data_IF_008804495020
#
_entry.id   IF_008804495020
#
_cell.length_a   1.000
_cell.length_b   1.000
_cell.length_c   1.000
_cell.angle_alpha   90.00
_cell.angle_beta   90.00
_cell.angle_gamma   90.00
#
_symmetry.space_group_name_H-M   'P 1'
#
loop_
_entity.id
_entity.type
_entity.pdbx_description
1 polymer ?
#
# COMPACT_ATOMS: atom_id res chain seq x y z
N UNK A 1 11.43 -0.82 12.84
CA UNK A 1 10.30 0.45 12.71
C UNK A 1 11.68 1.61 13.24
N UNK A 2 11.86 1.64 14.33
CA UNK A 2 12.56 2.69 15.69
C UNK A 2 13.75 3.46 14.03
N UNK A 3 14.65 2.33 14.41
CA UNK A 3 15.81 2.64 13.67
C UNK A 3 15.80 2.87 12.08
N UNK A 4 14.79 2.57 11.52
CA UNK A 4 14.50 3.37 9.65
C UNK A 4 13.40 4.49 10.26
N UNK A 5 12.73 4.55 10.91
CA UNK A 5 12.05 5.81 11.13
C UNK A 5 13.07 7.24 11.49
N UNK A 6 13.89 6.66 12.05
CA UNK A 6 14.97 7.58 12.79
C UNK A 6 15.90 8.00 11.60
N UNK A 7 16.32 6.73 10.80
CA UNK A 7 17.41 6.93 9.68
C UNK A 7 16.02 8.22 9.09
N UNK A 8 15.02 8.10 8.72
CA UNK A 8 14.18 8.37 7.74
C UNK A 8 13.52 10.08 8.15
N UNK A 9 13.64 10.43 9.70
CA UNK A 9 13.75 11.91 10.10
C UNK A 9 14.68 12.28 9.93
N UNK A 10 16.24 11.79 9.92
CA UNK A 10 17.44 12.52 10.02
C UNK A 10 17.83 13.00 8.56
N UNK A 11 17.69 11.97 7.79
CA UNK A 11 17.25 12.53 6.25
C UNK A 11 16.14 13.94 6.07
N UNK A 12 15.11 13.75 6.51
CA UNK A 12 14.50 15.04 6.50
C UNK A 12 14.90 16.04 6.87
N UNK A 13 15.44 15.90 8.04
CA UNK A 13 15.76 17.11 8.50
C UNK A 13 17.13 17.77 7.91
N UNK A 14 17.94 16.60 7.79
CA UNK A 14 19.28 16.73 7.02
C UNK A 14 18.97 17.85 5.38
N UNK A 15 17.86 17.79 4.50
CA UNK A 15 17.68 17.79 3.26
C UNK A 15 16.85 19.45 3.71
N UNK A 16 16.18 19.53 4.94
CA UNK A 16 15.67 20.91 5.30
C UNK A 16 16.92 21.40 6.23
N UNK A 17 18.20 21.28 6.46
CA UNK A 17 19.02 22.22 6.70
C UNK A 17 19.37 22.34 5.63
N UNK A 18 19.93 22.08 4.28
CA UNK A 18 20.28 22.32 3.35
C UNK A 18 19.63 23.11 2.60
N UNK A 19 18.29 23.06 2.68
CA UNK A 19 17.24 23.49 1.58
C UNK A 19 17.46 25.31 2.20
N UNK A 20 17.44 25.52 3.64
CA UNK A 20 17.87 26.49 4.10
C UNK A 20 18.91 27.31 4.08
N UNK A 21 19.99 26.83 4.32
CA UNK A 21 21.32 27.09 4.13
C UNK A 21 21.18 27.40 2.27
N UNK A 22 21.06 26.86 1.17
CA UNK A 22 20.97 27.36 -0.26
C UNK A 22 19.84 28.70 -0.11
N UNK A 23 19.16 28.71 0.20
CA UNK A 23 17.68 29.40 -0.44
C UNK A 23 17.50 30.45 1.12
N UNK A 24 17.89 30.46 2.04
CA UNK A 24 18.00 31.24 3.59
C UNK A 24 16.37 31.43 3.59
N UNK A 25 15.87 30.16 3.68
CA UNK A 25 14.24 30.28 3.80
C UNK A 25 13.84 28.97 3.82
N UNK A 26 12.81 28.85 5.27
CA UNK A 26 12.51 27.99 5.76
C UNK A 26 11.10 27.00 4.93
N UNK A 27 10.43 28.14 4.36
CA UNK A 27 9.38 27.89 3.28
C UNK A 27 8.95 26.50 2.11
N UNK A 28 8.28 25.72 2.09
CA UNK A 28 8.15 24.29 1.59
C UNK A 28 7.91 24.55 -0.29
N UNK A 29 8.00 25.90 -0.14
CA UNK A 29 7.19 26.31 -1.79
C UNK A 29 8.68 26.47 -2.95
N UNK A 30 10.26 26.69 -2.31
CA UNK A 30 11.21 26.82 -3.32
C UNK A 30 11.95 25.79 -3.08
N UNK A 31 12.41 24.89 -3.29
CA UNK A 31 12.94 23.82 -2.84
C UNK A 31 13.68 23.27 -3.97
N UNK A 32 15.42 22.90 -3.97
CA UNK A 32 15.94 22.16 -4.87
C UNK A 32 15.80 21.66 -4.91
N UNK A 33 16.35 20.80 -6.80
CA UNK A 33 16.19 19.61 -6.97
C UNK A 33 16.47 18.38 -6.31
N UNK A 34 18.00 19.08 -5.61
CA UNK A 34 18.93 17.79 -4.77
C UNK A 34 17.84 17.82 -3.72
N UNK A 35 17.63 19.15 -2.89
CA UNK A 35 17.18 18.69 -1.55
C UNK A 35 15.88 17.88 -1.59
N UNK A 36 14.79 18.28 -2.51
CA UNK A 36 13.49 17.35 -3.20
C UNK A 36 13.92 16.06 -3.01
N UNK A 37 14.72 15.18 -4.28
CA UNK A 37 15.00 14.26 -3.76
C UNK A 37 15.17 13.21 -2.79
N UNK A 38 16.08 14.10 -2.00
CA UNK A 38 16.68 13.56 -0.53
C UNK A 38 15.17 13.73 0.12
N UNK A 39 14.46 14.66 0.76
CA UNK A 39 13.32 14.47 0.83
C UNK A 39 12.20 13.15 0.79
N UNK A 40 11.86 13.51 -0.61
CA UNK A 40 11.22 12.45 -1.19
C UNK A 40 11.75 11.03 -1.17
N UNK A 41 13.18 10.60 -0.84
CA UNK A 41 13.48 9.49 -0.82
C UNK A 41 13.39 9.05 0.72
N UNK A 42 13.79 9.89 1.42
CA UNK A 42 13.08 9.57 3.45
C UNK A 42 11.84 9.66 3.17
N UNK A 43 11.05 10.23 2.25
CA UNK A 43 9.36 9.70 2.93
C UNK A 43 9.16 8.52 2.33
N UNK A 44 9.71 8.07 1.42
CA UNK A 44 9.78 6.66 0.88
C UNK A 44 10.20 5.54 1.83
N UNK A 45 11.43 5.82 2.59
CA UNK A 45 11.81 5.09 3.57
C UNK A 45 10.62 4.63 4.72
N UNK A 46 10.06 6.11 5.27
CA UNK A 46 8.46 6.31 6.13
C UNK A 46 7.17 5.05 5.49
N UNK A 47 6.96 5.84 4.22
CA UNK A 47 5.97 4.75 3.78
C UNK A 47 6.35 3.31 3.55
N UNK A 48 7.76 3.17 3.75
CA UNK A 48 7.94 1.51 3.12
C UNK A 48 7.44 0.89 1.64
N UNK A 49 7.96 2.11 0.57
CA UNK A 49 7.74 1.46 -0.58
C UNK A 49 9.38 1.76 -0.83
N UNK A 50 9.33 0.47 -2.31
CA UNK A 50 10.58 0.28 -2.81
C UNK A 50 11.42 1.17 -3.12
N UNK A 51 12.85 1.69 -3.17
CA UNK A 51 13.10 -0.18 -2.50
C UNK A 51 13.58 -0.21 -0.93
N UNK A 52 13.16 0.47 -0.35
CA UNK A 52 13.17 0.40 1.11
C UNK A 52 12.19 0.21 2.27
N UNK A 53 11.14 -0.60 1.60
CA UNK A 53 9.81 -1.75 1.42
C UNK A 53 10.32 -2.54 2.95
N UNK A 54 12.10 -3.15 2.64
CA UNK A 54 12.06 -4.55 3.40
C UNK A 54 11.74 -4.34 5.08
N UNK A 55 12.01 -3.80 5.46
CA UNK A 55 11.23 -3.22 6.41
C UNK A 55 9.78 -3.79 7.30
N UNK A 56 9.13 -3.42 6.39
CA UNK A 56 7.92 -3.21 6.17
C UNK A 56 6.62 -4.10 6.75
N UNK A 57 7.09 -5.47 6.01
CA UNK A 57 6.38 -6.63 6.08
C UNK A 57 6.76 -7.44 7.74
N UNK A 58 8.08 -7.70 8.03
CA UNK A 58 8.86 -8.05 9.31
C UNK A 58 8.41 -7.16 10.44
N UNK A 59 8.05 -5.56 10.53
CA UNK A 59 7.46 -4.86 11.43
C UNK A 59 5.80 -5.52 11.34
N UNK A 60 5.39 -5.67 10.46
CA UNK A 60 3.68 -5.86 10.59
C UNK A 60 3.27 -7.18 11.20
N UNK A 61 4.30 -7.94 11.18
CA UNK A 61 4.11 -9.70 11.11
C UNK A 61 4.75 -9.14 12.79
N UNK A 62 5.36 -9.22 13.44
CA UNK A 62 5.83 -8.44 14.54
C UNK A 62 5.10 -8.11 15.82
N UNK A 63 4.00 -7.39 15.59
CA UNK A 63 3.04 -6.35 15.66
C UNK A 63 1.43 -7.13 16.10
N UNK A 64 1.01 -6.78 16.74
CA UNK A 64 -0.86 -6.89 17.12
C UNK A 64 -1.40 -6.76 15.84
N UNK A 65 -2.53 -7.23 15.37
CA UNK A 65 -3.43 -6.72 14.70
C UNK A 65 -3.94 -5.34 14.79
N UNK A 66 -4.25 -4.94 15.54
CA UNK A 66 -4.81 -3.37 15.80
C UNK A 66 -3.55 -2.25 15.53
N UNK A 67 -1.89 -2.31 15.98
CA UNK A 67 -0.91 -2.16 15.45
C UNK A 67 -0.72 -1.98 14.08
N UNK A 68 -1.03 -3.14 13.61
CA UNK A 68 -0.79 -3.18 12.05
C UNK A 68 -1.47 -3.11 11.27
N UNK A 69 -2.80 -2.38 11.65
CA UNK A 69 -3.85 -1.88 10.91
C UNK A 69 -3.57 -0.02 11.42
N UNK A 70 -2.99 0.78 12.58
CA UNK A 70 -2.04 1.49 12.76
C UNK A 70 -1.11 2.06 11.94
N UNK A 71 -0.63 0.99 11.92
CA UNK A 71 0.81 1.35 10.97
C UNK A 71 0.21 1.25 9.28
N UNK A 72 -0.28 0.44 8.83
CA UNK A 72 -0.82 0.33 7.37
C UNK A 72 -1.74 1.33 7.17
N UNK A 73 -2.47 2.35 7.89
CA UNK A 73 -3.51 3.54 7.58
C UNK A 73 -2.86 4.61 8.13
N UNK A 74 -2.84 4.64 9.24
CA UNK A 74 -2.72 6.14 9.90
C UNK A 74 -1.36 6.96 9.72
N UNK A 75 -0.08 5.97 9.89
CA UNK A 75 1.28 6.50 9.60
C UNK A 75 1.33 6.86 8.00
N UNK A 76 0.63 6.34 7.36
CA UNK A 76 0.68 6.56 5.98
C UNK A 76 0.38 8.02 5.26
N UNK A 77 -0.80 9.01 6.47
CA UNK A 77 -1.16 9.91 5.86
C UNK A 77 0.05 11.17 6.13
N UNK A 78 0.69 11.35 7.36
CA UNK A 78 1.44 12.35 7.53
C UNK A 78 2.44 12.57 6.11
N UNK A 79 3.08 11.45 6.16
CA UNK A 79 4.32 11.35 4.75
C UNK A 79 3.65 11.63 3.63
N UNK A 80 2.52 11.07 3.17
CA UNK A 80 1.54 11.40 1.88
C UNK A 80 1.09 12.93 1.74
N UNK A 81 0.72 13.54 2.85
CA UNK A 81 0.86 15.10 3.25
C UNK A 81 1.86 16.08 2.56
N UNK A 82 3.11 15.62 3.20
CA UNK A 82 3.87 15.95 2.53
C UNK A 82 4.23 16.08 1.45
N UNK A 83 4.59 14.94 0.89
CA UNK A 83 4.39 14.80 -0.68
C UNK A 83 3.55 15.94 -1.49
N UNK A 84 2.28 15.66 -0.86
CA UNK A 84 1.25 17.00 -1.71
C UNK A 84 1.45 17.93 -1.78
N UNK A 85 2.29 18.86 -0.49
CA UNK A 85 2.83 19.70 -0.37
C UNK A 85 3.81 20.55 -1.21
N UNK A 86 4.36 19.07 -1.50
CA UNK A 86 6.06 19.63 -2.59
C UNK A 86 5.91 19.11 -3.76
N UNK A 87 3.92 18.59 -4.14
CA UNK A 87 3.93 18.54 -5.47
C UNK A 87 4.32 18.74 -6.82
N UNK A 88 5.14 20.28 -6.48
CA UNK A 88 5.20 21.03 -8.02
C UNK A 88 6.22 21.03 -8.02
N UNK A 89 7.37 20.77 -7.15
CA UNK A 89 8.70 20.43 -7.36
C UNK A 89 9.23 19.11 -7.08
N UNK A 90 8.56 18.03 -6.64
CA UNK A 90 8.73 16.61 -6.69
C UNK A 90 9.47 16.22 -8.03
N UNK A 91 10.43 15.15 -7.94
CA UNK A 91 11.34 14.51 -8.91
C UNK A 91 10.25 13.49 -9.57
N UNK A 92 9.36 13.48 -10.22
CA UNK A 92 8.92 12.92 -11.61
C UNK A 92 9.43 11.61 -11.83
N UNK A 93 10.23 11.49 -12.12
CA UNK A 93 10.96 10.27 -13.06
C UNK A 93 10.96 9.39 -11.61
N UNK A 94 11.56 9.46 -10.42
CA UNK A 94 12.13 8.91 -9.04
C UNK A 94 10.96 8.72 -8.61
N UNK A 95 9.60 9.38 -8.81
CA UNK A 95 8.15 8.57 -8.25
C UNK A 95 7.84 7.77 -9.10
N UNK A 96 8.09 7.99 -10.51
CA UNK A 96 7.01 6.95 -11.57
C UNK A 96 8.16 5.26 -11.70
N UNK A 97 9.25 5.84 -11.11
CA UNK A 97 10.52 4.77 -11.01
C UNK A 97 9.82 3.34 -9.56
N UNK A 98 10.06 4.20 -8.66
CA UNK A 98 9.86 4.05 -7.23
C UNK A 98 8.08 3.38 -7.21
N UNK A 99 7.32 4.44 -7.79
CA UNK A 99 5.95 3.81 -8.09
C UNK A 99 5.85 2.43 -8.93
N UNK A 100 6.73 2.21 -9.94
CA UNK A 100 6.44 0.89 -10.64
C UNK A 100 7.10 -0.50 -10.15
N UNK A 101 8.02 0.00 -9.14
CA UNK A 101 8.84 -0.95 -8.33
C UNK A 101 8.14 -1.92 -7.10
N UNK A 102 7.33 -0.43 -6.44
CA UNK A 102 6.61 -0.93 -5.44
C UNK A 102 5.40 -1.95 -6.12
N UNK A 103 5.12 -1.53 -7.21
CA UNK A 103 3.70 -2.20 -7.57
C UNK A 103 4.42 -3.86 -7.74
N UNK A 104 5.74 -4.02 -8.81
CA UNK A 104 6.31 -5.51 -8.77
C UNK A 104 6.09 -6.07 -7.60
N UNK A 105 7.53 -5.30 -6.82
CA UNK A 105 7.87 -6.58 -5.41
C UNK A 105 6.91 -6.58 -4.68
N UNK A 106 5.98 -5.34 -4.53
CA UNK A 106 4.59 -6.13 -3.48
C UNK A 106 3.69 -7.12 -4.04
N UNK A 107 3.35 -7.12 -4.95
CA UNK A 107 3.21 -8.13 -5.80
C UNK A 107 3.58 -9.22 -5.99
N UNK A 108 5.36 -9.73 -6.33
CA UNK A 108 6.10 -10.54 -6.14
C UNK A 108 6.28 -11.52 -5.01
N UNK A 109 6.34 -10.41 -3.85
CA UNK A 109 7.07 -11.06 -2.55
C UNK A 109 5.95 -11.28 -1.48
N UNK A 110 4.72 -10.98 -2.21
CA UNK A 110 3.12 -11.06 -1.59
C UNK A 110 2.69 -12.68 -1.86
N UNK A 111 2.82 -13.00 -3.29
CA UNK A 111 2.65 -14.52 -3.77
C UNK A 111 3.08 -15.71 -3.07
N UNK A 112 4.35 -15.54 -2.02
CA UNK A 112 5.31 -16.37 -1.16
C UNK A 112 4.74 -16.56 -0.06
N UNK A 113 4.00 -15.68 0.83
CA UNK A 113 2.97 -15.78 1.95
C UNK A 113 1.91 -16.77 1.95
N UNK A 114 1.86 -16.59 3.62
CA UNK A 114 0.96 -17.84 4.03
C UNK A 114 0.38 -17.03 5.33
N UNK A 115 1.35 -15.96 5.74
CA UNK A 115 1.01 -15.32 7.05
C UNK A 115 -0.09 -14.04 6.33
N UNK A 116 -1.14 -13.59 7.22
CA UNK A 116 -2.22 -12.78 6.77
C UNK A 116 -1.52 -11.13 6.76
N UNK A 117 -0.53 -11.14 8.06
CA UNK A 117 -0.01 -9.71 7.98
C UNK A 117 0.65 -9.41 7.14
N UNK A 118 1.96 -10.06 7.03
CA UNK A 118 2.89 -10.52 5.67
C UNK A 118 1.93 -9.97 4.06
N UNK A 119 1.08 -10.82 4.24
CA UNK A 119 -0.07 -10.91 2.54
C UNK A 119 -0.53 -9.08 2.54
N UNK A 120 -1.07 -9.10 3.66
CA UNK A 120 -1.59 -7.29 4.11
C UNK A 120 -0.32 -6.04 3.88
N UNK A 121 0.58 -6.68 4.21
CA UNK A 121 1.93 -5.80 4.43
C UNK A 121 2.41 -5.46 2.36
N UNK A 122 2.84 -6.48 1.95
CA UNK A 122 3.02 -6.55 0.30
C UNK A 122 2.12 -6.53 -0.42
N UNK A 123 0.88 -6.20 0.48
CA UNK A 123 -0.49 -5.50 -0.49
C UNK A 123 -0.39 -3.92 0.05
N UNK A 124 -0.18 -3.22 0.98
CA UNK A 124 0.05 -2.05 1.04
C UNK A 124 1.25 -1.31 0.18
N UNK A 125 2.60 -2.69 0.11
CA UNK A 125 3.58 -1.44 -0.34
C UNK A 125 3.28 -1.34 -1.92
N UNK A 126 2.11 -1.94 -2.89
CA UNK A 126 1.62 -2.37 -3.91
C UNK A 126 0.84 -1.09 -4.17
N UNK A 127 -0.22 -1.22 -3.15
CA UNK A 127 -0.79 0.21 -3.60
C UNK A 127 -0.46 1.55 -3.04
N UNK A 128 0.90 1.04 -2.27
CA UNK A 128 1.83 2.66 -2.33
C UNK A 128 2.25 2.69 -3.14
N UNK A 129 2.81 2.06 -4.50
CA UNK A 129 3.02 2.27 -5.77
C UNK A 129 2.19 2.88 -6.60
N UNK A 130 1.12 2.59 -6.64
CA UNK A 130 -0.23 2.92 -7.76
C UNK A 130 -0.30 4.64 -6.71
N UNK A 131 -0.60 4.86 -5.21
CA UNK A 131 -0.46 6.14 -4.82
C UNK A 131 1.23 7.06 -5.29
N UNK A 132 1.72 6.54 -5.08
CA UNK A 132 2.69 7.43 -5.65
C UNK A 132 2.63 7.75 -7.19
N UNK A 133 2.30 6.90 -8.40
CA UNK A 133 2.02 6.92 -9.19
C UNK A 133 1.21 8.25 -9.91
N UNK A 134 -0.24 8.01 -9.01
CA UNK A 134 -1.03 8.49 -9.12
C UNK A 134 -0.86 10.45 -8.55
N UNK A 135 0.10 10.17 -7.46
CA UNK A 135 0.90 11.70 -7.39
C UNK A 135 1.37 12.13 -8.09
N UNK A 136 1.92 11.46 -9.86
CA UNK A 136 2.75 12.49 -10.43
C UNK A 136 1.42 13.02 -11.68
N UNK A 137 0.27 12.09 -11.80
CA UNK A 137 -1.12 12.31 -12.69
C UNK A 137 -1.96 13.77 -11.64
N UNK A 138 -2.24 13.37 -10.96
CA UNK A 138 -3.03 14.49 -9.88
C UNK A 138 -2.83 14.33 -8.56
N UNK A 139 -2.70 15.33 -8.08
CA UNK A 139 -3.39 15.43 -6.21
C UNK A 139 -4.56 14.43 -6.28
N UNK A 140 -5.47 15.43 -6.95
CA UNK A 140 -6.76 15.03 -6.21
C UNK A 140 -7.05 13.50 -6.57
N UNK A 141 -6.56 12.79 -7.48
CA UNK A 141 -6.21 11.35 -7.99
C UNK A 141 -5.94 10.42 -6.64
N UNK A 142 -4.60 11.34 -6.16
CA UNK A 142 -3.92 10.57 -4.51
C UNK A 142 -5.08 10.16 -3.81
N UNK A 143 -5.30 11.67 -3.36
CA UNK A 143 -6.56 11.12 -2.29
C UNK A 143 -7.48 10.44 -2.16
N UNK A 144 -8.42 10.04 -3.66
CA UNK A 144 -9.17 8.90 -4.15
C UNK A 144 -8.46 7.95 -3.66
N UNK A 145 -7.20 7.30 -4.60
CA UNK A 145 -6.86 6.46 -4.22
C UNK A 145 -6.16 5.69 -2.90
N UNK A 146 -6.10 6.97 -1.73
CA UNK A 146 -5.70 6.71 -0.83
C UNK A 146 -6.95 6.15 -0.21
N UNK A 147 -7.78 7.40 -0.19
CA UNK A 147 -9.38 7.03 0.97
C UNK A 147 -9.49 5.69 0.66
N UNK A 148 -9.93 5.02 -1.05
CA UNK A 148 -10.05 4.00 -0.85
C UNK A 148 -9.09 2.52 -0.30
N UNK A 149 -8.15 2.94 -0.32
CA UNK A 149 -7.09 1.80 0.01
C UNK A 149 -7.29 1.90 1.49
N UNK A 150 -7.60 3.10 2.42
CA UNK A 150 -7.52 3.40 3.80
C UNK A 150 -9.18 2.48 3.88
N UNK A 151 -10.00 2.64 3.47
CA UNK A 151 -11.65 1.48 3.79
C UNK A 151 -11.52 0.20 3.53
N UNK A 152 -10.61 -0.40 2.19
CA UNK A 152 -10.37 -1.17 2.17
C UNK A 152 -9.56 -1.90 3.32
N UNK A 153 -8.15 -1.40 3.63
CA UNK A 153 -7.58 -2.50 4.23
C UNK A 153 -8.36 -1.98 5.90
N UNK A 154 -9.18 -1.06 6.32
CA UNK A 154 -9.72 -1.11 7.57
C UNK A 154 -10.59 -2.09 7.75
N UNK A 155 -11.37 -2.04 6.74
CA UNK A 155 -12.49 -3.72 6.77
C UNK A 155 -11.93 -5.09 6.64
N UNK A 156 -10.55 -5.25 6.37
CA UNK A 156 -9.76 -6.41 6.13
C UNK A 156 -9.60 -6.76 7.69
N UNK A 157 -8.58 -5.71 8.03
CA UNK A 157 -7.72 -5.57 9.38
C UNK A 157 -9.03 -6.10 10.64
N UNK A 158 -10.38 -5.05 10.63
CA UNK A 158 -11.20 -5.46 11.29
C UNK A 158 -12.21 -6.72 11.80
N UNK A 159 -11.95 -7.63 10.32
CA UNK A 159 -12.55 -8.86 9.99
C UNK A 159 -11.41 -9.93 10.40
N UNK A 160 -9.84 -9.71 10.26
CA UNK A 160 -8.79 -10.26 10.75
C UNK A 160 -9.19 -10.03 12.25
N UNK A 161 -9.20 -8.89 13.17
CA UNK A 161 -8.87 -8.57 14.50
C UNK A 161 -10.32 -9.24 15.12
N UNK A 162 -11.17 -9.68 14.78
CA UNK A 162 -12.47 -10.12 15.16
C UNK A 162 -12.54 -11.39 15.19
N UNK A 163 -11.87 -12.55 14.13
CA UNK A 163 -11.78 -13.68 14.26
C UNK A 163 -10.57 -14.16 14.69
N UNK A 164 -9.82 -13.56 15.08
CA UNK A 164 -7.77 -13.74 15.35
C UNK A 164 -7.44 -14.33 14.41
N UNK A 165 -7.07 -14.04 13.14
CA UNK A 165 -6.95 -15.05 12.16
C UNK A 165 -5.69 -14.57 11.77
N UNK A 166 -4.30 -15.55 11.84
CA UNK A 166 -3.14 -15.11 11.66
C UNK A 166 -2.38 -15.69 10.32
N UNK A 167 -3.13 -16.58 10.14
CA UNK A 167 -2.71 -17.81 8.86
C UNK A 167 -3.99 -17.35 7.33
N UNK A 168 -3.45 -18.12 6.24
CA UNK A 168 -4.54 -18.47 5.56
C UNK A 168 -5.85 -19.39 6.23
N UNK A 169 -4.92 -20.64 6.32
CA UNK A 169 -5.74 -21.89 6.88
C UNK A 169 -6.76 -21.11 8.22
N UNK A 170 -6.15 -20.33 9.20
CA UNK A 170 -7.40 -20.25 10.17
C UNK A 170 -8.53 -19.27 9.63
N UNK A 171 -8.27 -18.33 8.69
CA UNK A 171 -9.21 -17.72 8.13
C UNK A 171 -10.59 -18.80 7.33
N UNK A 172 -9.90 -19.88 6.60
CA UNK A 172 -10.83 -20.75 6.16
C UNK A 172 -11.53 -20.96 6.83
N UNK A 173 -11.56 -21.44 8.46
CA UNK A 173 -11.97 -21.92 9.51
C UNK A 173 -13.33 -21.41 9.86
N UNK A 174 -13.15 -20.29 9.71
CA UNK A 174 -14.38 -19.30 9.91
C UNK A 174 -15.40 -19.16 9.17
N UNK A 175 -15.21 -19.66 7.86
CA UNK A 175 -16.57 -19.85 6.98
C UNK A 175 -17.49 -20.61 7.81
N UNK A 176 -17.32 -21.49 8.44
CA UNK A 176 -18.43 -22.05 9.10
C UNK A 176 -19.16 -21.61 10.29
N UNK A 177 -18.41 -20.79 10.81
CA UNK A 177 -18.70 -20.04 12.12
C UNK A 177 -19.57 -18.65 11.62
N UNK A 178 -19.65 -18.07 10.66
CA UNK A 178 -20.15 -16.88 9.88
C UNK A 178 -19.61 -16.35 8.54
N UNK A 179 -20.80 -16.99 7.85
CA UNK A 179 -20.56 -16.78 6.43
C UNK A 179 -20.79 -15.70 6.21
N UNK A 180 -21.35 -14.82 6.21
CA UNK A 180 -21.59 -13.43 6.42
C UNK A 180 -20.43 -12.31 6.08
N UNK A 181 -19.72 -12.79 7.64
CA UNK A 181 -18.69 -11.74 7.32
C UNK A 181 -17.39 -12.32 6.03
N UNK A 182 -17.57 -13.55 6.07
CA UNK A 182 -16.51 -13.97 5.06
C UNK A 182 -17.00 -13.98 3.27
N UNK A 183 -18.60 -13.70 3.40
CA UNK A 183 -18.93 -12.95 1.55
C UNK A 183 -18.37 -11.61 1.76
N UNK A 184 -18.27 -10.78 2.81
CA UNK A 184 -17.84 -9.50 2.71
C UNK A 184 -16.49 -9.30 2.55
N UNK A 185 -15.79 -10.39 3.40
CA UNK A 185 -14.07 -10.39 3.14
C UNK A 185 -13.86 -11.01 1.50
N UNK A 186 -14.71 -11.78 0.76
CA UNK A 186 -14.21 -11.89 -0.37
C UNK A 186 -14.62 -10.71 -1.25
N UNK A 187 -15.39 -9.91 -1.28
CA UNK A 187 -15.86 -8.76 -1.21
C UNK A 187 -14.43 -7.10 -1.55
N UNK A 188 -14.11 -7.31 -0.40
CA UNK A 188 -13.29 -6.77 -0.22
C UNK A 188 -11.77 -7.14 -0.33
N UNK A 189 -11.81 -8.47 -0.62
CA UNK A 189 -10.32 -8.94 -1.33
C UNK A 189 -10.01 -8.98 -2.93
N UNK A 190 -11.53 -9.28 -3.35
CA UNK A 190 -11.62 -8.91 -5.01
C UNK A 190 -11.23 -7.11 -4.90
N UNK A 191 -11.92 -6.23 -4.43
CA UNK A 191 -11.93 -4.85 -4.38
C UNK A 191 -10.27 -4.51 -4.13
N UNK A 192 -9.60 -5.32 -2.81
CA UNK A 192 -8.13 -4.66 -3.06
C UNK A 192 -7.32 -5.33 -4.20
N UNK A 193 -8.28 -6.31 -4.89
CA UNK A 193 -7.22 -6.83 -6.13
C UNK A 193 -7.66 -5.74 -7.41
N UNK A 194 -8.81 -4.80 -7.55
CA UNK A 194 -9.15 -4.18 -8.58
C UNK A 194 -9.86 -5.30 -9.61
N UNK A 195 -10.50 -5.54 -9.19
CA UNK A 195 -11.96 -6.17 -10.11
C UNK A 195 -12.81 -5.05 -10.76
N UNK A 196 -13.25 -5.20 -11.71
CA UNK A 196 -14.51 -4.38 -12.34
C UNK A 196 -15.22 -5.63 -11.90
N UNK A 197 -16.50 -5.10 -11.19
CA UNK A 197 -17.66 -4.09 -11.09
C UNK A 197 -16.74 -3.39 -9.78
N UNK A 198 -15.93 -3.53 -8.49
CA UNK A 198 -15.92 -3.35 -7.36
C UNK A 198 -15.48 -1.76 -7.18
N UNK A 199 -15.33 -1.26 -5.93
CA UNK A 199 -14.59 0.49 -6.22
C UNK A 199 -13.07 0.28 -5.96
N UNK A 200 -12.53 -0.37 -5.86
CA UNK A 200 -10.91 -0.67 -5.78
C UNK A 200 -10.59 -0.45 -7.54
N UNK A 201 -11.05 -0.71 -8.24
CA UNK A 201 -11.19 -0.90 -9.61
C UNK A 201 -10.97 0.69 -10.58
N UNK A 202 -11.63 1.48 -9.68
CA UNK A 202 -12.13 3.00 -10.12
C UNK A 202 -10.81 3.77 -10.22
N UNK A 203 -9.62 3.69 -8.71
CA UNK A 203 -8.50 4.26 -8.87
C UNK A 203 -7.21 4.35 -9.79
N UNK A 204 -7.45 2.36 -10.14
CA UNK A 204 -6.34 2.26 -11.08
C UNK A 204 -6.50 2.08 -12.57
N UNK A 205 -7.94 2.44 -13.03
CA UNK A 205 -8.43 2.14 -14.32
C UNK A 205 -8.11 4.19 -14.79
N UNK A 206 -8.49 5.46 -13.55
CA UNK A 206 -8.23 6.74 -13.76
C UNK A 206 -6.85 6.93 -13.44
N UNK A 207 -6.13 6.30 -12.97
CA UNK A 207 -4.25 6.37 -12.48
C UNK A 207 -4.19 5.99 -14.35
N UNK A 208 -4.40 4.90 -14.66
CA UNK A 208 -4.37 4.43 -16.23
C UNK A 208 -4.87 5.27 -17.31
N UNK A 209 -5.78 6.20 -17.20
CA UNK A 209 -6.48 6.91 -18.08
C UNK A 209 -4.93 7.94 -18.13
N UNK A 210 -5.40 8.77 -16.98
CA UNK A 210 -3.92 9.54 -16.60
C UNK A 210 -2.59 9.08 -17.23
N UNK A 211 -2.49 8.33 -17.26
CA UNK A 211 -0.74 8.09 -17.97
C UNK A 211 -0.98 8.18 -19.13
N UNK A 212 -2.24 7.24 -19.83
CA UNK A 212 -2.12 7.57 -21.38
C UNK A 212 -2.36 8.60 -22.26
N UNK A 213 -2.75 9.57 -21.42
CA UNK A 213 -3.05 10.96 -22.02
C UNK A 213 -1.67 11.72 -21.87
N UNK A 214 -0.20 10.83 -21.21
CA UNK A 214 0.64 11.54 -21.39
C UNK A 214 1.87 10.07 -22.12
N UNK A 215 2.73 11.10 -22.40
CA UNK A 215 3.03 10.25 -23.37
C UNK A 215 4.31 8.72 -22.34
N UNK A 216 3.33 8.45 -21.68
CA UNK A 216 4.02 7.00 -20.78
C UNK A 216 2.93 6.07 -20.99
N UNK A 217 3.09 5.50 -22.18
CA UNK A 217 1.71 4.25 -22.42
C UNK A 217 2.72 3.11 -21.94
N UNK A 218 4.25 3.06 -22.07
CA UNK A 218 5.47 1.40 -21.54
C UNK A 218 4.75 1.73 -20.28
N UNK A 219 4.52 2.89 -19.41
CA UNK A 219 4.91 2.78 -17.72
C UNK A 219 3.54 2.33 -17.67
N UNK A 220 2.29 2.53 -18.18
CA UNK A 220 0.95 2.52 -18.30
C UNK A 220 0.73 0.63 -18.15
N UNK A 221 1.21 0.10 -19.18
CA UNK A 221 1.02 -1.20 -19.61
C UNK A 221 1.75 -1.72 -18.53
N UNK A 222 3.20 -1.51 -18.05
CA UNK A 222 3.43 -1.88 -17.00
C UNK A 222 2.94 -2.01 -15.71
N UNK A 223 2.63 -0.80 -15.60
CA UNK A 223 2.12 -1.31 -14.24
C UNK A 223 0.61 -2.00 -14.22
N UNK A 224 -0.02 -1.99 -14.98
CA UNK A 224 -1.40 -2.86 -15.13
C UNK A 224 -0.56 -3.95 -15.24
N UNK A 225 0.24 -4.34 -15.74
CA UNK A 225 0.72 -5.65 -15.60
C UNK A 225 1.82 -6.56 -14.07
N UNK A 226 1.93 -5.21 -13.44
CA UNK A 226 2.15 -5.50 -12.41
C UNK A 226 1.29 -5.79 -10.98
N UNK A 227 0.37 -5.67 -11.48
CA UNK A 227 -1.16 -5.25 -10.42
C UNK A 227 -1.21 -6.96 -10.47
N UNK A 228 -0.92 -7.81 -11.82
CA UNK A 228 -1.38 -9.01 -11.66
C UNK A 228 -1.35 -9.90 -10.92
N UNK A 229 -0.15 -9.86 -10.03
CA UNK A 229 0.52 -10.85 -8.86
C UNK A 229 -0.25 -10.52 -8.03
N UNK A 230 -0.60 -9.35 -7.79
CA UNK A 230 -1.25 -9.09 -6.69
C UNK A 230 -2.70 -9.51 -6.14
N UNK A 231 -3.41 -9.47 -7.53
CA UNK A 231 -4.69 -9.89 -7.84
C UNK A 231 -4.94 -11.91 -8.03
N UNK A 232 -3.68 -12.10 -7.96
CA UNK A 232 -3.33 -13.58 -7.87
C UNK A 232 -3.19 -13.96 -6.42
N UNK A 233 -2.87 -13.21 -5.30
CA UNK A 233 -2.54 -13.34 -4.02
C UNK A 233 -3.92 -13.41 -3.12
N UNK A 234 -4.55 -12.17 -4.13
CA UNK A 234 -5.97 -12.05 -3.05
C UNK A 234 -6.70 -12.83 -4.06
N UNK A 235 -6.77 -13.46 -4.92
CA UNK A 235 -7.80 -14.57 -5.54
C UNK A 235 -7.60 -15.85 -4.89
N UNK A 236 -6.38 -16.30 -4.35
CA UNK A 236 -6.02 -17.14 -3.55
C UNK A 236 -6.49 -16.88 -2.32
N UNK A 237 -6.21 -16.33 -1.48
CA UNK A 237 -6.87 -16.13 0.38
C UNK A 237 -8.41 -16.24 -0.25
N UNK A 238 -8.99 -15.50 -0.77
CA UNK A 238 -10.54 -15.34 -0.89
C UNK A 238 -11.15 -16.72 -1.68
N UNK A 239 -10.45 -17.89 -2.48
CA UNK A 239 -10.29 -19.10 -2.66
C UNK A 239 -10.52 -19.91 -1.76
N UNK A 240 -9.34 -19.75 -0.74
CA UNK A 240 -9.07 -21.05 0.70
C UNK A 240 -10.04 -20.42 1.78
N UNK A 241 -10.61 -19.26 1.97
CA UNK A 241 -11.92 -18.43 3.05
C UNK A 241 -12.87 -18.77 2.46
N UNK A 242 -13.51 -18.77 1.13
CA UNK A 242 -15.11 -18.77 0.62
C UNK A 242 -15.58 -19.61 -0.07
N UNK A 243 -14.32 -20.51 -1.40
CA UNK A 243 -15.05 -20.89 -2.67
C UNK A 243 -14.47 -22.49 -2.25
N UNK A 244 -14.13 -22.66 -1.27
CA UNK A 244 -13.85 -23.96 -0.63
C UNK A 244 -14.09 -24.34 0.39
N UNK A 245 -14.80 -25.35 1.68
CA UNK A 245 -14.89 -25.85 2.91
C UNK A 245 -13.65 -26.18 3.40
N UNK A 246 -12.91 -25.86 3.81
CA UNK A 246 -11.67 -26.24 4.82
C UNK A 246 -12.45 -27.62 5.77
N UNK A 247 -11.47 -28.45 6.13
CA UNK A 247 -12.57 -29.71 7.60
C UNK A 247 -12.59 -29.20 8.39
N UNK A 248 -13.56 -29.09 9.15
CA UNK A 248 -13.76 -28.82 10.15
C UNK A 248 -13.30 -29.42 11.51
N UNK A 249 -12.91 -28.74 12.57
CA UNK A 249 -12.19 -29.33 13.76
C UNK A 249 -13.29 -29.49 14.93
N UNK A 250 -13.56 -30.66 15.09
CA UNK A 250 -14.09 -31.49 16.66
C UNK A 250 -14.67 -30.39 17.87
N UNK A 251 -14.23 -29.20 17.65
CA UNK A 251 -14.60 -27.84 18.76
C UNK A 251 -15.73 -27.01 18.08
N UNK A 252 -15.84 -26.75 16.54
CA UNK A 252 -16.63 -26.00 16.11
C UNK A 252 -18.05 -26.23 16.31
N UNK A 253 -18.72 -25.89 17.37
CA UNK A 253 -19.98 -25.44 17.78
C UNK A 253 -20.80 -24.42 17.41
N UNK A 254 -22.06 -24.86 16.52
CA UNK A 254 -22.91 -23.57 15.81
C UNK A 254 -23.00 -22.55 16.55
#
# INVERSE_FOLDING_TARGET
>A
YFLVQALAASLMLFACTLNAWQTGLWSTTNQTPTTTAIITMAILMKLGAAPTHLWYPDVLQGTTLSTALLVSTWQKIAPLTLLYMMYTSLPTDLLLLTGLLSALLGGWAGLNQTQTRKIMAHSSIAHMGWILVALTVSPQLTTLTMMTYMVMTTTMFSTMNTHTTKTISDMGTVWSMSPTTMTLTLLTLTSLGGLPPLTGFMPKLLILNGLTTKPLLTMATALALASLPSLFFYIRMAYTTTLTTPPNTTNTEH
#
